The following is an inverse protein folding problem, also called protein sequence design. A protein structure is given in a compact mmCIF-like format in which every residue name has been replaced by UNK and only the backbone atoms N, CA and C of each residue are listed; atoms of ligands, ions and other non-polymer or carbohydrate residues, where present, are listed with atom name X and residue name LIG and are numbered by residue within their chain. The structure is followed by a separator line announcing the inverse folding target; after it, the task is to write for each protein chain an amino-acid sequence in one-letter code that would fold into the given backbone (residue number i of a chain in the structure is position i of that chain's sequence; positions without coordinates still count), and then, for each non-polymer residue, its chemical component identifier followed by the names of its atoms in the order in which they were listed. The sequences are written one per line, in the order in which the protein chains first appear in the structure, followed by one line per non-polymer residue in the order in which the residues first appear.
data_IF_515898829880
#
_entry.id   IF_515898829880
#
_cell.length_a   1.000
_cell.length_b   1.000
_cell.length_c   1.000
_cell.angle_alpha   90.00
_cell.angle_beta   90.00
_cell.angle_gamma   90.00
#
_symmetry.space_group_name_H-M   'P 1'
#
loop_
_entity.id
_entity.type
_entity.pdbx_description
1 polymer ?
#
# COMPACT_ATOMS: atom_id res chain seq x y z
N UNK A 1 -22.44 -10.53 29.67
CA UNK A 1 -22.30 -9.62 30.86
C UNK A 1 -21.08 -9.76 31.75
N UNK A 2 -19.98 -8.87 31.15
CA UNK A 2 -18.67 -9.22 32.13
C UNK A 2 -19.17 -8.21 32.87
N UNK A 3 -18.49 -7.99 34.16
CA UNK A 3 -18.44 -7.47 35.25
C UNK A 3 -17.17 -7.24 35.97
N UNK A 4 -16.87 -6.09 36.22
CA UNK A 4 -15.67 -5.77 36.64
C UNK A 4 -14.43 -5.16 35.82
N UNK A 5 -12.81 -4.80 36.27
CA UNK A 5 -12.07 -4.27 35.65
C UNK A 5 -10.91 -5.36 35.08
N UNK A 6 -10.30 -4.81 33.89
CA UNK A 6 -9.08 -4.78 33.27
C UNK A 6 -8.12 -4.51 33.04
N UNK A 7 -6.89 -4.46 33.24
CA UNK A 7 -6.07 -4.13 32.42
C UNK A 7 -5.15 -4.90 31.62
N UNK A 8 -4.65 -4.53 30.55
CA UNK A 8 -3.64 -5.22 29.80
C UNK A 8 -2.61 -4.63 29.27
N UNK A 9 -1.50 -5.27 29.01
CA UNK A 9 -0.12 -4.55 28.52
C UNK A 9 0.61 -5.86 28.31
N UNK A 10 1.13 -5.48 26.75
CA UNK A 10 1.68 -6.62 26.15
C UNK A 10 3.04 -5.84 25.46
N UNK A 11 4.32 -6.03 25.52
CA UNK A 11 5.41 -5.69 24.29
C UNK A 11 6.07 -6.25 24.02
N UNK A 12 6.56 -6.63 22.51
CA UNK A 12 7.33 -8.00 21.97
C UNK A 12 8.60 -7.04 21.47
N UNK A 13 10.12 -7.61 21.23
CA UNK A 13 10.68 -7.26 20.15
C UNK A 13 11.28 -8.42 19.32
N UNK A 14 11.50 -8.47 18.45
CA UNK A 14 11.91 -9.52 17.73
C UNK A 14 14.21 -9.72 18.13
N UNK A 15 14.34 -11.28 17.73
CA UNK A 15 15.74 -11.66 18.68
C UNK A 15 16.40 -10.61 18.24
N UNK A 16 16.48 -10.12 16.77
CA UNK A 16 17.67 -9.78 15.79
C UNK A 16 17.58 -7.89 16.67
N UNK A 17 16.39 -7.75 17.67
CA UNK A 17 16.58 -6.05 18.24
C UNK A 17 15.63 -5.16 17.49
N UNK A 18 14.57 -5.62 16.75
CA UNK A 18 13.93 -5.16 15.73
C UNK A 18 12.57 -5.73 15.69
N UNK A 19 11.38 -4.62 15.51
CA UNK A 19 10.33 -5.25 15.46
C UNK A 19 9.37 -4.87 16.36
N UNK A 20 9.77 -3.78 17.27
CA UNK A 20 9.20 -3.80 19.01
C UNK A 20 7.51 -2.94 18.52
N UNK A 21 7.26 -3.50 19.34
CA UNK A 21 5.65 -3.79 19.30
C UNK A 21 5.38 -3.93 21.12
N UNK A 22 3.95 -2.52 20.87
CA UNK A 22 2.97 -2.76 22.13
C UNK A 22 1.68 -3.33 22.37
N UNK A 23 0.78 -3.74 22.76
CA UNK A 23 -0.69 -2.95 23.03
C UNK A 23 -0.58 -3.13 24.40
N UNK A 24 -1.76 -1.81 24.77
CA UNK A 24 -2.07 -1.48 26.32
C UNK A 24 -3.48 -1.34 25.84
N UNK A 25 -4.81 -2.17 27.01
CA UNK A 25 -6.31 -1.92 26.50
C UNK A 25 -6.72 -1.93 28.34
N UNK A 26 -7.27 -0.94 28.59
CA UNK A 26 -8.78 -1.72 29.12
C UNK A 26 -9.94 -1.34 28.86
N UNK A 27 -10.46 -2.54 29.79
CA UNK A 27 -12.16 -3.48 29.68
C UNK A 27 -12.73 -3.08 30.90
N UNK A 28 -13.77 -2.48 30.70
CA UNK A 28 -14.60 -2.49 32.64
C UNK A 28 -15.70 -2.86 31.98
N UNK A 29 -16.92 -3.19 33.05
CA UNK A 29 -18.14 -3.76 33.06
C UNK A 29 -18.98 -3.24 34.27
N UNK A 30 -19.94 -2.62 34.47
CA UNK A 30 -20.47 -2.89 35.65
C UNK A 30 -22.11 -2.41 35.53
N UNK A 31 -22.98 -3.35 36.47
CA UNK A 31 -24.21 -3.18 36.60
C UNK A 31 -24.88 -1.40 37.03
N UNK A 32 -25.92 -1.35 36.84
CA UNK A 32 -26.70 -0.19 36.93
C UNK A 32 -27.95 -0.29 37.11
N UNK A 33 -28.66 0.41 37.87
CA UNK A 33 -30.15 0.20 38.01
C UNK A 33 -30.81 -0.76 38.30
N UNK A 34 -30.22 -1.67 39.98
CA UNK A 34 -30.36 -2.45 40.82
C UNK A 34 -30.39 -4.13 39.53
N UNK A 35 -29.06 -3.51 38.56
CA UNK A 35 -28.79 -4.91 37.73
C UNK A 35 -29.97 -4.90 36.53
N UNK A 36 -30.31 -4.02 36.45
CA UNK A 36 -31.44 -3.83 35.22
C UNK A 36 -30.81 -3.38 33.84
N UNK A 37 -29.68 -2.95 34.35
CA UNK A 37 -29.07 -2.37 33.54
C UNK A 37 -27.37 -2.69 33.52
N UNK A 38 -26.50 -2.61 32.04
CA UNK A 38 -25.42 -3.13 32.33
C UNK A 38 -24.53 -1.99 31.41
N UNK A 39 -23.46 -2.08 31.84
CA UNK A 39 -21.90 -0.91 30.74
C UNK A 39 -21.03 -1.42 31.24
N UNK A 40 -20.64 -1.50 29.59
CA UNK A 40 -19.54 -2.11 29.00
C UNK A 40 -18.72 -0.86 28.42
N UNK A 41 -17.38 -1.42 28.53
CA UNK A 41 -16.34 -0.12 27.87
C UNK A 41 -15.15 -0.92 27.94
N UNK A 42 -14.34 -1.03 26.42
CA UNK A 42 -13.05 -1.88 25.76
C UNK A 42 -12.59 -0.30 25.06
N UNK A 43 -11.35 -0.44 25.75
CA UNK A 43 -10.63 0.95 25.08
C UNK A 43 -8.76 -0.19 24.73
N UNK A 44 -8.43 0.19 23.59
CA UNK A 44 -7.11 -0.28 23.27
C UNK A 44 -6.71 0.72 22.41
N UNK A 45 -5.30 0.51 22.57
CA UNK A 45 -3.93 1.06 21.98
C UNK A 45 -3.20 0.06 21.22
N UNK A 46 -2.80 0.23 20.18
CA UNK A 46 -1.67 -1.18 19.74
C UNK A 46 -0.41 -0.25 18.98
N UNK A 47 0.76 -0.59 18.35
CA UNK A 47 1.78 0.20 17.98
C UNK A 47 2.62 -1.06 17.61
N UNK A 48 2.93 -1.17 16.22
CA UNK A 48 3.54 -2.12 15.61
C UNK A 48 4.43 -1.46 14.49
N UNK A 49 5.96 -1.12 15.11
CA UNK A 49 6.92 -0.32 14.32
C UNK A 49 7.49 -1.14 13.19
N UNK A 50 6.35 -2.47 12.82
CA UNK A 50 7.21 -3.28 11.93
C UNK A 50 8.51 -3.61 11.45
N UNK A 51 9.09 -3.67 10.58
CA UNK A 51 10.57 -4.73 10.35
C UNK A 51 11.04 -3.83 8.74
N UNK A 52 11.41 -2.84 8.76
CA UNK A 52 12.10 -2.35 7.68
C UNK A 52 13.17 -3.05 7.01
N UNK A 53 13.55 -3.15 5.89
CA UNK A 53 14.14 -3.93 4.99
C UNK A 53 15.66 -4.32 5.54
N UNK A 54 16.10 -5.20 6.90
CA UNK A 54 16.98 -5.07 7.07
C UNK A 54 17.09 -6.71 6.70
N UNK A 55 18.21 -7.28 6.11
CA UNK A 55 18.34 -8.48 5.72
C UNK A 55 18.33 -9.62 6.98
N UNK A 56 17.73 -10.97 6.60
CA UNK A 56 17.45 -11.38 7.49
C UNK A 56 18.88 -12.80 7.07
N UNK A 57 19.60 -13.25 7.85
CA UNK A 57 20.55 -14.48 7.60
C UNK A 57 19.73 -15.23 6.45
N UNK A 58 18.60 -15.97 6.67
CA UNK A 58 17.52 -16.80 5.08
C UNK A 58 17.71 -15.90 4.28
N UNK A 59 18.05 -14.97 4.25
CA UNK A 59 17.19 -14.09 3.04
C UNK A 59 18.52 -12.96 1.86
N UNK A 60 19.48 -13.29 2.85
CA UNK A 60 20.75 -13.31 2.36
C UNK A 60 21.32 -13.35 0.79
N UNK A 61 20.66 -15.12 0.42
CA UNK A 61 21.19 -14.96 -0.93
C UNK A 61 20.51 -14.22 -1.74
N UNK A 62 19.33 -13.67 -1.50
CA UNK A 62 19.01 -12.75 -2.42
C UNK A 62 17.80 -13.78 -3.69
N UNK A 63 17.25 -14.48 -3.12
CA UNK A 63 16.63 -15.57 -4.03
C UNK A 63 15.39 -14.93 -4.91
N UNK A 64 15.42 -15.11 -6.51
CA UNK A 64 13.85 -14.66 -6.85
C UNK A 64 13.40 -15.73 -7.60
N UNK A 65 12.20 -15.79 -7.97
CA UNK A 65 11.56 -16.88 -8.91
C UNK A 65 11.67 -16.20 -10.39
N UNK A 66 11.95 -16.80 -10.78
CA UNK A 66 12.07 -15.84 -12.64
C UNK A 66 11.73 -17.15 -13.49
N UNK A 67 10.83 -16.77 -14.68
CA UNK A 67 11.28 -17.76 -15.66
C UNK A 67 12.21 -18.52 -16.06
N UNK A 68 12.22 -19.77 -15.94
CA UNK A 68 13.34 -20.66 -16.35
C UNK A 68 13.60 -20.58 -17.59
N UNK A 69 15.17 -20.14 -18.04
CA UNK A 69 15.43 -20.21 -19.52
C UNK A 69 15.19 -21.86 -19.57
N UNK A 70 15.71 -22.66 -19.26
CA UNK A 70 15.11 -23.97 -19.82
C UNK A 70 13.99 -24.71 -20.35
N UNK A 71 13.31 -23.88 -19.62
CA UNK A 71 11.86 -24.12 -20.24
C UNK A 71 11.62 -24.15 -21.59
N UNK A 72 10.97 -25.99 -21.80
CA UNK A 72 10.53 -26.03 -23.03
C UNK A 72 9.02 -26.39 -23.24
N UNK A 73 8.89 -26.24 -24.01
CA UNK A 73 6.89 -26.95 -24.77
C UNK A 73 6.80 -28.21 -24.26
N UNK A 74 7.59 -28.96 -24.15
CA UNK A 74 7.61 -30.06 -23.92
C UNK A 74 7.38 -30.83 -22.19
N UNK A 75 7.25 -29.38 -21.88
CA UNK A 75 7.15 -29.22 -20.10
C UNK A 75 7.64 -30.39 -19.78
N UNK A 76 9.04 -30.74 -20.26
CA UNK A 76 10.16 -31.23 -19.16
C UNK A 76 11.04 -30.58 -18.10
N UNK A 77 10.82 -29.07 -18.44
CA UNK A 77 11.45 -28.70 -17.33
C UNK A 77 10.09 -27.35 -16.80
N UNK A 78 10.36 -27.22 -15.33
CA UNK A 78 9.37 -26.41 -15.05
C UNK A 78 9.25 -24.82 -15.30
N UNK A 79 8.39 -23.88 -15.47
CA UNK A 79 8.10 -23.05 -15.98
C UNK A 79 8.87 -21.84 -15.37
N UNK A 80 8.97 -21.94 -14.01
CA UNK A 80 9.59 -20.92 -13.04
C UNK A 80 11.11 -21.75 -12.73
N UNK A 81 12.31 -21.15 -12.49
CA UNK A 81 12.91 -21.75 -11.50
C UNK A 81 13.48 -20.14 -10.20
N UNK A 82 14.19 -20.88 -9.38
CA UNK A 82 14.55 -20.09 -8.42
C UNK A 82 15.92 -19.80 -8.77
N UNK A 83 16.60 -18.67 -8.53
CA UNK A 83 17.90 -18.01 -8.95
C UNK A 83 18.39 -17.35 -7.16
N UNK A 84 19.52 -17.65 -7.11
CA UNK A 84 20.24 -16.68 -5.87
C UNK A 84 21.05 -15.40 -6.25
N UNK A 85 20.95 -14.61 -5.71
CA UNK A 85 21.92 -13.62 -6.27
C UNK A 85 21.52 -12.59 -6.94
N UNK A 86 19.76 -12.87 -6.91
CA UNK A 86 18.99 -12.17 -7.65
C UNK A 86 19.23 -10.57 -7.58
N UNK A 87 19.49 -10.33 -8.64
CA UNK A 87 19.88 -8.24 -9.11
C UNK A 87 19.20 -8.30 -10.69
N UNK A 88 18.96 -6.86 -10.78
CA UNK A 88 18.47 -6.44 -12.23
C UNK A 88 19.61 -6.33 -13.48
N UNK A 89 19.33 -7.39 -14.72
CA UNK A 89 20.33 -6.87 -15.62
C UNK A 89 19.98 -5.84 -16.22
N UNK A 90 19.20 -5.20 -16.21
CA UNK A 90 18.69 -4.39 -16.64
C UNK A 90 18.59 -2.87 -16.02
N UNK A 91 18.95 -2.19 -15.20
CA UNK A 91 18.75 -1.24 -14.41
C UNK A 91 19.57 -1.63 -13.29
N UNK A 92 20.53 -0.31 -12.30
CA UNK A 92 20.86 -0.04 -11.50
C UNK A 92 20.62 1.13 -10.69
N UNK A 93 21.14 1.30 -9.01
CA UNK A 93 20.90 2.32 -8.29
C UNK A 93 21.21 3.33 -8.98
N UNK A 94 22.51 3.53 -9.57
CA UNK A 94 22.50 4.83 -10.16
C UNK A 94 22.17 4.73 -11.91
N UNK A 95 22.09 3.65 -12.13
CA UNK A 95 21.62 3.76 -13.60
C UNK A 95 22.54 2.35 -14.19
N UNK A 96 22.10 2.10 -15.49
CA UNK A 96 22.88 0.91 -16.03
C UNK A 96 22.58 1.46 -17.76
N UNK A 97 23.32 1.67 -18.33
CA UNK A 97 23.56 1.68 -20.07
C UNK A 97 23.07 0.07 -20.47
N UNK A 98 21.90 -0.13 -20.86
CA UNK A 98 20.98 -1.09 -21.46
C UNK A 98 21.24 -1.68 -22.93
N UNK A 99 21.87 -0.80 -24.33
CA UNK A 99 21.89 -0.93 -25.40
C UNK A 99 23.10 -0.17 -25.97
N UNK A 100 23.30 -1.34 -27.16
CA UNK A 100 24.61 -1.00 -28.03
C UNK A 100 25.99 -1.07 -27.59
N UNK A 101 26.71 -0.66 -28.10
CA UNK A 101 28.15 -0.07 -27.93
C UNK A 101 28.61 -0.39 -26.13
N UNK A 102 27.79 0.71 -25.92
CA UNK A 102 28.39 1.25 -24.58
C UNK A 102 27.44 0.27 -23.41
N UNK A 103 26.41 -0.82 -23.89
CA UNK A 103 26.14 -1.55 -22.57
C UNK A 103 26.71 -2.24 -21.78
N UNK A 104 26.55 -2.22 -20.04
CA UNK A 104 27.09 -2.82 -19.34
C UNK A 104 28.29 -1.47 -18.81
N UNK A 105 27.67 -0.38 -18.82
CA UNK A 105 27.92 1.00 -18.29
C UNK A 105 27.59 1.04 -17.45
N UNK A 106 27.59 1.08 -15.85
CA UNK A 106 26.74 1.40 -15.02
C UNK A 106 27.60 2.91 -14.31
N UNK A 107 26.79 3.67 -13.69
CA UNK A 107 27.21 4.67 -12.94
C UNK A 107 26.92 4.54 -11.61
N UNK A 108 28.33 4.90 -10.69
CA UNK A 108 28.31 4.84 -9.36
C UNK A 108 28.19 6.36 -8.52
N UNK A 109 28.65 6.22 -7.53
CA UNK A 109 28.67 7.13 -6.44
C UNK A 109 29.25 8.38 -7.31
N UNK A 110 28.34 9.42 -7.23
CA UNK A 110 29.30 10.87 -7.94
C UNK A 110 28.81 10.67 -9.40
N UNK A 111 28.27 10.06 -9.87
CA UNK A 111 28.20 9.74 -11.12
C UNK A 111 29.41 8.95 -12.02
N UNK A 112 30.33 8.48 -11.21
CA UNK A 112 31.50 7.69 -12.09
C UNK A 112 31.37 6.81 -12.59
N UNK A 113 31.35 6.09 -14.31
CA UNK A 113 31.02 5.29 -15.27
C UNK A 113 32.16 4.21 -14.54
N UNK A 114 31.93 2.95 -14.84
CA UNK A 114 32.39 1.99 -14.41
C UNK A 114 31.77 0.68 -14.69
N UNK A 115 32.55 -0.19 -15.43
CA UNK A 115 31.92 -1.42 -15.87
C UNK A 115 30.93 -2.11 -14.92
N UNK A 116 30.04 -2.65 -15.87
CA UNK A 116 29.00 -3.85 -14.72
C UNK A 116 29.00 -5.30 -15.11
N UNK A 117 29.17 -5.84 -14.06
CA UNK A 117 29.29 -7.62 -14.59
C UNK A 117 28.35 -8.02 -14.71
N UNK A 118 27.47 -8.71 -15.63
CA UNK A 118 26.13 -9.31 -16.07
C UNK A 118 26.69 -10.95 -15.23
N UNK A 119 25.45 -11.06 -14.54
CA UNK A 119 25.37 -12.25 -14.15
C UNK A 119 24.80 -13.24 -15.02
N UNK A 120 24.79 -14.93 -14.28
CA UNK A 120 24.11 -15.46 -15.45
C UNK A 120 23.53 -17.40 -14.46
N UNK A 121 21.86 -17.60 -14.75
CA UNK A 121 21.75 -16.83 -16.10
C UNK A 121 21.26 -15.73 -16.20
N UNK A 122 20.61 -14.96 -17.27
CA UNK A 122 19.77 -13.55 -17.52
C UNK A 122 18.36 -14.37 -17.88
N UNK A 123 17.38 -13.83 -17.56
CA UNK A 123 15.91 -14.20 -17.95
C UNK A 123 15.32 -12.71 -17.55
N UNK A 124 14.46 -12.43 -18.71
CA UNK A 124 13.84 -11.11 -18.75
C UNK A 124 14.47 -10.25 -18.22
N UNK A 125 14.28 -9.43 -17.10
CA UNK A 125 14.85 -8.41 -16.29
C UNK A 125 15.64 -9.07 -15.14
N UNK A 126 15.95 -10.23 -14.86
CA UNK A 126 16.86 -10.66 -13.90
C UNK A 126 17.88 -11.39 -14.29
N UNK A 127 18.90 -11.39 -13.24
CA UNK A 127 20.03 -12.37 -13.40
C UNK A 127 20.76 -12.88 -12.26
N UNK A 128 21.35 -13.62 -11.82
CA UNK A 128 22.32 -14.20 -10.92
C UNK A 128 23.35 -14.10 -10.89
N UNK A 129 23.90 -13.59 -9.69
CA UNK A 129 25.49 -13.58 -9.59
C UNK A 129 25.82 -12.00 -10.35
N UNK A 130 26.82 -11.95 -10.28
CA UNK A 130 27.85 -10.56 -10.99
C UNK A 130 27.14 -8.98 -10.06
N UNK A 131 26.96 -8.37 -10.55
CA UNK A 131 27.17 -7.02 -9.85
C UNK A 131 25.28 -7.34 -8.99
N UNK A 132 25.15 -8.30 -8.57
CA UNK A 132 23.79 -8.26 -8.05
C UNK A 132 23.71 -7.31 -6.76
N UNK A 133 24.33 -6.78 -6.13
CA UNK A 133 24.47 -5.86 -5.20
C UNK A 133 23.93 -4.71 -5.35
N UNK A 134 24.55 -3.87 -6.36
CA UNK A 134 23.98 -2.14 -7.46
C UNK A 134 22.75 -2.58 -8.15
N UNK A 135 21.84 -3.69 -7.54
CA UNK A 135 20.97 -3.75 -8.73
C UNK A 135 19.36 -4.56 -7.92
N UNK A 136 19.75 -5.23 -6.76
CA UNK A 136 18.98 -5.75 -5.81
C UNK A 136 17.79 -4.86 -5.34
N UNK A 137 16.40 -5.78 -5.28
CA UNK A 137 15.51 -5.04 -4.54
C UNK A 137 15.08 -5.37 -3.26
N UNK A 138 16.56 -6.71 -3.02
CA UNK A 138 15.61 -7.02 -1.23
C UNK A 138 16.23 -5.94 -0.28
N UNK A 139 16.90 -4.77 -0.26
CA UNK A 139 17.74 -4.26 0.69
C UNK A 139 16.58 -3.06 1.25
N UNK A 140 15.57 -3.19 0.22
CA UNK A 140 14.59 -2.17 0.35
C UNK A 140 13.12 -2.83 0.71
N UNK A 141 13.10 -4.07 0.71
CA UNK A 141 11.84 -4.51 1.11
C UNK A 141 11.67 -4.84 2.59
N UNK A 142 10.48 -4.19 3.22
CA UNK A 142 10.20 -4.24 4.53
C UNK A 142 9.45 -5.53 4.86
N UNK A 143 10.35 -6.28 6.10
CA UNK A 143 9.25 -7.83 5.99
C UNK A 143 7.95 -7.67 7.18
N UNK A 144 7.38 -6.77 7.48
CA UNK A 144 6.55 -6.13 8.45
C UNK A 144 6.18 -4.91 8.23
N UNK A 145 5.02 -4.64 8.33
CA UNK A 145 4.37 -2.94 8.30
C UNK A 145 4.26 -2.68 9.41
N UNK A 146 4.50 -0.74 9.20
CA UNK A 146 3.91 -0.28 10.74
C UNK A 146 2.70 -0.19 10.80
N UNK A 147 2.05 -0.29 12.04
CA UNK A 147 0.70 -0.28 12.22
C UNK A 147 0.79 0.93 13.52
N UNK A 148 0.00 1.37 13.98
CA UNK A 148 -1.19 1.82 14.74
C UNK A 148 -2.40 1.86 14.61
N UNK A 149 -3.22 1.85 16.27
CA UNK A 149 -4.43 1.21 16.06
C UNK A 149 -4.62 1.71 17.37
N UNK A 150 -5.83 2.46 17.76
CA UNK A 150 -6.53 2.76 18.82
C UNK A 150 -8.31 2.64 18.59
N UNK A 151 -8.70 2.05 19.69
CA UNK A 151 -10.04 1.81 19.22
C UNK A 151 -10.72 2.05 20.67
N UNK A 152 -12.02 2.15 20.09
CA UNK A 152 -12.98 2.08 21.74
C UNK A 152 -14.66 2.08 21.26
N UNK A 153 -14.35 0.77 22.25
CA UNK A 153 -15.86 0.00 22.32
C UNK A 153 -16.60 0.48 23.37
N UNK A 154 -17.95 0.90 23.21
CA UNK A 154 -19.04 1.18 24.47
C UNK A 154 -20.24 0.02 24.15
N UNK A 155 -20.68 -0.18 25.67
CA UNK A 155 -21.98 -0.93 25.19
C UNK A 155 -23.19 -0.67 26.31
N UNK A 156 -24.11 -0.34 26.30
CA UNK A 156 -24.95 -0.28 27.29
C UNK A 156 -26.48 -0.82 27.10
N UNK A 157 -27.00 -1.85 27.57
CA UNK A 157 -27.96 -2.55 28.02
C UNK A 157 -28.75 -2.04 29.07
N UNK A 158 -30.49 -2.18 28.82
CA UNK A 158 -31.34 -2.21 30.01
C UNK A 158 -32.55 -3.19 29.98
N UNK A 159 -32.92 -3.28 30.99
CA UNK A 159 -34.24 -4.47 30.70
C UNK A 159 -35.47 -3.65 31.62
N UNK A 160 -36.16 -3.14 30.34
CA UNK A 160 -37.24 -2.37 30.45
C UNK A 160 -38.72 -3.06 30.52
N UNK A 161 -38.52 -4.43 30.69
CA UNK A 161 -39.78 -4.79 31.82
C UNK A 161 -39.00 -6.33 31.63
N UNK A 162 -39.51 -7.63 32.33
CA UNK A 162 -38.79 -8.89 32.43
C UNK A 162 -38.91 -9.69 31.14
N UNK A 163 -39.54 -9.22 30.12
CA UNK A 163 -39.61 -9.39 28.50
C UNK A 163 -38.78 -8.82 27.56
N UNK A 164 -38.26 -7.73 27.80
CA UNK A 164 -38.07 -6.43 27.14
C UNK A 164 -36.71 -6.31 27.53
N UNK A 165 -35.74 -6.23 26.60
CA UNK A 165 -34.31 -5.26 26.43
C UNK A 165 -34.10 -4.28 25.36
N UNK A 166 -33.25 -3.54 25.79
CA UNK A 166 -32.99 -2.35 24.25
C UNK A 166 -31.06 -2.13 24.73
N UNK A 167 -30.66 -2.32 23.77
CA UNK A 167 -29.46 -1.55 23.60
C UNK A 167 -28.87 -0.91 22.68
N UNK A 168 -27.66 -0.16 23.09
CA UNK A 168 -27.03 0.38 22.31
C UNK A 168 -25.27 0.26 22.01
N UNK A 169 -25.03 0.70 20.90
CA UNK A 169 -23.27 0.22 21.04
C UNK A 169 -22.67 1.39 20.27
N UNK A 170 -21.47 1.86 20.55
CA UNK A 170 -20.39 2.69 20.04
C UNK A 170 -19.21 1.75 19.53
N UNK A 171 -18.56 1.97 18.57
CA UNK A 171 -17.43 1.31 17.97
C UNK A 171 -17.28 2.59 17.47
N UNK A 172 -15.75 3.12 18.10
CA UNK A 172 -14.59 3.85 16.87
C UNK A 172 -13.64 3.00 17.07
N UNK A 173 -12.03 2.81 15.48
CA UNK A 173 -11.30 2.67 15.57
C UNK A 173 -10.48 3.88 14.68
N UNK A 174 -9.41 4.02 15.07
CA UNK A 174 -8.19 4.39 14.04
C UNK A 174 -7.19 3.43 13.46
N UNK A 175 -6.64 2.96 12.49
CA UNK A 175 -5.65 2.59 12.22
C UNK A 175 -4.73 2.91 10.98
N UNK A 176 -3.66 3.05 11.54
CA UNK A 176 -2.41 3.55 10.27
C UNK A 176 -1.60 2.34 9.91
N UNK A 177 -2.14 2.21 9.09
CA UNK A 177 -0.83 1.57 8.75
C UNK A 177 0.26 1.80 6.92
N UNK A 178 1.87 1.69 7.59
CA UNK A 178 2.40 2.39 6.40
C UNK A 178 3.17 1.23 6.32
N UNK A 179 3.82 0.70 4.75
CA UNK A 179 4.56 0.17 3.97
C UNK A 179 5.70 0.58 4.15
N UNK A 180 6.90 0.21 4.81
CA UNK A 180 8.30 1.50 4.85
C UNK A 180 8.86 1.08 3.59
N UNK A 181 8.82 0.28 2.90
CA UNK A 181 9.91 0.14 1.81
C UNK A 181 9.00 -0.97 0.99
N UNK A 182 8.35 -0.54 -0.28
CA UNK A 182 8.10 -2.04 -1.52
C UNK A 182 8.60 -1.45 -2.27
N UNK A 183 9.33 0.10 -3.19
CA UNK A 183 10.21 -0.71 -4.49
C UNK A 183 10.57 1.31 -4.38
N UNK A 184 11.85 1.52 -5.21
CA UNK A 184 12.21 2.42 -5.68
C UNK A 184 11.00 2.85 -6.82
N UNK A 185 11.27 3.97 -7.61
CA UNK A 185 10.45 4.13 -8.64
C UNK A 185 11.61 3.52 -10.06
N UNK A 186 11.18 1.81 -10.46
CA UNK A 186 12.25 1.22 -11.57
C UNK A 186 11.71 2.12 -12.69
N UNK A 187 12.89 2.22 -13.55
CA UNK A 187 12.95 2.33 -15.37
C UNK A 187 13.69 1.09 -15.74
N UNK A 188 13.17 0.13 -16.05
CA UNK A 188 14.11 -0.95 -16.69
C UNK A 188 13.78 -0.73 -18.07
N UNK A 189 15.50 -0.23 -18.17
CA UNK A 189 15.77 -0.21 -19.74
C UNK A 189 14.82 1.06 -20.67
N UNK A 190 14.27 1.49 -19.84
CA UNK A 190 13.76 2.24 -20.85
C UNK A 190 13.65 4.03 -20.94
N UNK A 191 14.44 4.59 -20.19
CA UNK A 191 15.57 5.90 -20.35
C UNK A 191 16.04 6.25 -21.42
N UNK A 192 15.52 7.15 -22.56
CA UNK A 192 16.75 7.60 -23.49
C UNK A 192 17.54 8.49 -22.93
N UNK A 193 18.89 8.66 -23.10
CA UNK A 193 19.55 9.46 -22.82
C UNK A 193 20.36 10.14 -24.60
N UNK A 194 19.77 11.39 -24.66
CA UNK A 194 20.74 11.57 -25.70
C UNK A 194 22.52 12.38 -25.82
N UNK A 195 22.95 12.22 -27.00
CA UNK A 195 24.18 13.01 -27.13
C UNK A 195 24.40 13.76 -26.23
N UNK A 196 23.50 15.18 -26.39
CA UNK A 196 23.99 16.31 -25.95
C UNK A 196 23.25 16.64 -24.53
N UNK A 197 23.08 15.74 -23.77
CA UNK A 197 22.84 15.70 -22.31
C UNK A 197 23.95 16.36 -21.77
N UNK A 198 24.15 17.26 -21.09
CA UNK A 198 25.76 17.89 -20.27
C UNK A 198 25.85 16.96 -19.11
N UNK A 199 24.85 15.66 -18.76
CA UNK A 199 24.84 15.32 -17.65
C UNK A 199 25.76 14.42 -17.57
N UNK A 200 26.24 13.76 -19.15
CA UNK A 200 27.06 12.21 -19.53
C UNK A 200 28.30 12.82 -19.25
N UNK A 201 29.57 11.82 -18.72
CA UNK A 201 30.44 11.86 -18.33
C UNK A 201 31.46 12.04 -19.14
N UNK A 202 32.60 13.18 -19.44
CA UNK A 202 33.17 12.74 -20.89
C UNK A 202 33.94 11.82 -21.55
N UNK A 203 34.50 10.74 -20.73
CA UNK A 203 34.30 9.02 -20.83
C UNK A 203 33.28 8.89 -21.97
N UNK A 204 32.29 8.86 -21.44
CA UNK A 204 31.06 8.12 -22.12
C UNK A 204 31.02 9.00 -23.19
N UNK A 205 31.22 10.12 -23.39
CA UNK A 205 30.75 11.31 -24.21
C UNK A 205 31.67 10.69 -25.61
N UNK A 206 32.98 10.73 -25.30
CA UNK A 206 34.20 10.22 -26.00
C UNK A 206 33.92 8.80 -26.54
N UNK A 207 33.34 7.91 -25.97
CA UNK A 207 32.82 6.78 -26.27
C UNK A 207 31.81 6.91 -27.27
N UNK A 208 30.93 7.43 -26.99
CA UNK A 208 29.47 7.53 -27.94
C UNK A 208 29.94 8.12 -28.89
N UNK A 209 30.98 9.44 -29.10
CA UNK A 209 31.43 9.44 -30.45
C UNK A 209 32.39 8.92 -31.11
N UNK A 210 33.28 8.02 -30.76
CA UNK A 210 34.23 6.86 -31.16
C UNK A 210 33.00 5.92 -32.03
N UNK A 211 32.27 5.61 -31.45
CA UNK A 211 30.97 4.61 -31.96
C UNK A 211 29.86 5.16 -32.74
N UNK A 212 30.05 6.52 -32.70
CA UNK A 212 28.68 7.21 -33.62
C UNK A 212 27.59 7.12 -33.18
N UNK A 213 27.42 6.88 -32.18
CA UNK A 213 26.57 6.72 -31.28
C UNK A 213 25.65 8.46 -30.91
N UNK A 214 24.34 8.73 -31.16
CA UNK A 214 23.18 9.59 -31.01
C UNK A 214 22.33 9.91 -29.68
N UNK A 215 22.38 8.41 -28.98
CA UNK A 215 21.31 8.44 -27.70
C UNK A 215 22.08 6.68 -27.50
N UNK A 216 21.94 6.27 -26.15
CA UNK A 216 21.77 5.22 -25.38
C UNK A 216 20.31 4.96 -25.01
N UNK A 217 19.86 3.72 -24.61
CA UNK A 217 19.07 3.17 -23.39
C UNK A 217 19.86 3.36 -22.28
N UNK A 218 18.68 3.72 -21.26
CA UNK A 218 19.24 3.10 -19.86
C UNK A 218 18.53 2.99 -18.86
N UNK A 219 18.36 2.33 -17.53
CA UNK A 219 17.58 1.51 -16.52
C UNK A 219 18.30 2.42 -15.68
N UNK A 220 17.13 2.70 -14.59
CA UNK A 220 18.05 3.20 -13.44
C UNK A 220 16.46 2.62 -11.65
N UNK A 221 17.13 2.40 -11.25
CA UNK A 221 16.41 1.98 -9.76
C UNK A 221 15.83 3.40 -8.97
N UNK A 222 16.63 4.35 -9.78
CA UNK A 222 16.28 5.92 -9.20
C UNK A 222 16.73 5.83 -7.50
N UNK A 223 17.71 5.76 -7.04
CA UNK A 223 18.63 5.37 -5.50
C UNK A 223 18.36 6.52 -5.08
N UNK A 224 18.74 7.89 -5.52
CA UNK A 224 18.38 9.26 -5.24
C UNK A 224 17.21 9.65 -4.55
N UNK A 225 15.60 9.17 -4.89
CA UNK A 225 14.59 9.34 -5.22
C UNK A 225 13.98 8.67 -3.65
N UNK A 226 14.53 7.69 -3.22
CA UNK A 226 14.11 6.67 -1.94
C UNK A 226 13.10 6.49 -2.62
N UNK A 227 12.54 5.30 -1.41
CA UNK A 227 11.25 4.22 -1.55
C UNK A 227 9.93 5.21 -1.73
N UNK A 228 9.11 4.86 -2.49
CA UNK A 228 7.83 4.51 -2.91
C UNK A 228 7.47 3.81 -1.22
N UNK A 229 6.38 5.27 -0.66
CA UNK A 229 5.40 4.10 0.59
C UNK A 229 4.16 4.55 0.21
N UNK A 230 3.54 3.07 0.92
CA UNK A 230 2.20 3.20 1.04
C UNK A 230 1.77 2.88 2.49
N UNK A 231 0.75 4.09 2.65
CA UNK A 231 -0.02 4.56 3.86
C UNK A 231 -1.64 4.19 3.70
N UNK A 232 -2.02 3.49 4.82
CA UNK A 232 -3.65 3.60 4.63
C UNK A 232 -4.09 3.96 6.02
N UNK A 233 -4.80 4.86 5.91
CA UNK A 233 -5.50 5.46 7.07
C UNK A 233 -7.28 5.03 6.92
N UNK A 234 -7.85 4.60 8.28
CA UNK A 234 -8.71 3.98 8.32
C UNK A 234 -9.81 4.10 9.56
N UNK A 235 -10.39 5.16 9.58
CA UNK A 235 -11.54 5.73 10.94
C UNK A 235 -12.19 5.17 10.63
N UNK A 236 -13.00 4.38 11.80
CA UNK A 236 -14.30 3.83 11.66
C UNK A 236 -15.36 3.96 12.73
N UNK A 237 -16.38 4.53 12.26
CA UNK A 237 -17.27 4.81 13.75
C UNK A 237 -18.97 3.65 13.01
N UNK A 238 -19.13 3.02 13.73
CA UNK A 238 -20.20 1.72 13.81
C UNK A 238 -20.92 2.15 15.24
N UNK A 239 -22.88 2.68 15.12
CA UNK A 239 -23.56 2.79 15.75
C UNK A 239 -24.37 1.68 15.71
N UNK A 240 -25.32 0.99 16.69
CA UNK A 240 -25.66 0.08 16.95
C UNK A 240 -27.02 0.42 17.99
N UNK A 241 -28.24 0.14 17.87
CA UNK A 241 -29.35 0.33 18.34
C UNK A 241 -30.14 -0.77 18.42
N UNK A 242 -30.77 -1.51 19.21
CA UNK A 242 -31.36 -2.76 19.39
C UNK A 242 -32.53 -2.70 20.78
N UNK A 243 -33.10 -3.65 19.90
CA UNK A 243 -34.50 -4.53 21.43
C UNK A 243 -34.51 -5.82 21.44
N UNK A 244 -34.59 -6.75 22.11
CA UNK A 244 -34.52 -7.61 22.28
C UNK A 244 -35.89 -8.29 23.24
N UNK A 245 -36.33 -9.33 23.13
CA UNK A 245 -37.34 -9.88 23.90
C UNK A 245 -37.89 -10.81 23.30
N UNK A 246 -39.27 -11.64 24.17
CA UNK A 246 -39.76 -12.91 24.16
C UNK A 246 -41.38 -12.31 24.25
N UNK A 247 -42.77 -13.11 23.83
CA UNK A 247 -43.56 -13.15 23.79
C UNK A 247 -44.53 -14.58 23.91
N UNK A 248 -45.20 -14.69 24.54
CA UNK A 248 -46.34 -15.99 24.16
C UNK A 248 -47.40 -15.94 23.11
N UNK A 249 -47.20 -16.66 22.32
CA UNK A 249 -48.10 -16.82 21.20
C UNK A 249 -48.55 -18.21 20.84
N UNK A 250 -49.59 -18.44 21.27
CA UNK A 250 -50.68 -19.91 20.56
C UNK A 250 -50.30 -20.81 21.85
N UNK A 251 -49.55 -20.74 23.01
CA UNK A 251 -48.99 -21.33 23.72
C UNK A 251 -47.39 -21.64 23.88
N UNK A 252 -46.84 -21.46 23.23
CA UNK A 252 -45.21 -21.48 22.29
C UNK A 252 -44.51 -19.85 23.12
N UNK A 253 -43.59 -19.84 23.53
CA UNK A 253 -42.65 -18.61 23.26
C UNK A 253 -42.10 -18.07 22.41
N UNK A 254 -42.19 -17.14 22.00
CA UNK A 254 -41.40 -16.61 20.59
C UNK A 254 -40.43 -15.30 21.08
N UNK A 255 -38.98 -15.71 20.79
CA UNK A 255 -37.96 -14.48 20.97
C UNK A 255 -38.11 -13.86 19.42
N UNK A 256 -37.57 -12.65 20.00
CA UNK A 256 -37.56 -11.61 18.66
C UNK A 256 -36.65 -10.36 18.96
N UNK A 257 -35.78 -10.12 17.84
CA UNK A 257 -35.23 -9.17 17.95
C UNK A 257 -34.96 -7.96 16.66
N UNK A 258 -34.81 -6.56 17.08
CA UNK A 258 -34.77 -6.13 15.84
C UNK A 258 -33.14 -4.66 16.23
N UNK A 259 -32.89 -4.72 15.15
CA UNK A 259 -31.40 -3.86 15.15
C UNK A 259 -31.24 -2.74 14.12
N UNK A 260 -31.07 -1.39 14.51
CA UNK A 260 -30.39 -0.64 13.61
C UNK A 260 -29.43 -0.30 13.55
N UNK A 261 -28.51 -0.13 12.87
CA UNK A 261 -26.60 -0.34 12.37
C UNK A 261 -26.52 0.91 11.50
N UNK A 262 -25.64 1.74 12.09
CA UNK A 262 -25.21 2.60 11.17
C UNK A 262 -23.49 2.38 10.77
N UNK A 263 -22.62 2.37 10.39
CA UNK A 263 -21.45 2.22 9.98
C UNK A 263 -21.12 3.62 8.75
N UNK A 264 -19.65 3.96 9.43
CA UNK A 264 -19.34 4.87 8.27
C UNK A 264 -17.55 4.80 8.75
N UNK A 265 -16.95 4.49 7.51
CA UNK A 265 -15.76 4.34 7.30
C UNK A 265 -15.11 5.40 6.64
N UNK A 266 -14.39 6.21 6.85
CA UNK A 266 -13.37 7.29 6.24
C UNK A 266 -11.91 6.76 5.91
N UNK A 267 -11.37 6.38 4.45
CA UNK A 267 -10.11 5.92 3.52
C UNK A 267 -9.83 6.85 3.49
N UNK A 268 -8.30 6.77 3.97
CA UNK A 268 -7.23 7.89 3.66
C UNK A 268 -6.38 6.92 3.36
N UNK A 269 -5.74 6.74 1.74
CA UNK A 269 -4.84 5.74 1.03
C UNK A 269 -3.81 7.43 0.68
N UNK A 270 -2.25 6.77 0.54
CA UNK A 270 -1.40 7.92 0.14
C UNK A 270 0.08 6.86 0.23
N UNK A 271 0.55 7.95 -1.14
CA UNK A 271 1.54 6.87 -1.82
C UNK A 271 3.13 7.79 -1.67
N UNK A 272 3.34 8.50 -0.64
CA UNK A 272 4.56 9.51 -0.87
C UNK A 272 5.55 8.92 -1.01
N UNK A 273 6.32 9.94 -1.79
CA UNK A 273 7.75 9.64 -2.73
C UNK A 273 7.25 8.77 -3.71
N UNK A 274 6.20 9.35 -4.57
CA UNK A 274 6.17 8.66 -5.47
C UNK A 274 6.35 9.19 -7.05
N UNK A 275 6.73 8.80 -7.86
CA UNK A 275 7.37 8.85 -9.37
C UNK A 275 6.53 9.81 -10.38
N UNK A 276 6.49 10.95 -10.68
CA UNK A 276 6.07 11.42 -11.60
C UNK A 276 6.64 11.00 -13.08
N UNK A 277 5.95 9.92 -13.83
CA UNK A 277 6.67 9.42 -14.84
C UNK A 277 6.85 10.46 -16.38
N UNK A 278 5.36 11.19 -15.89
CA UNK A 278 5.62 12.19 -17.15
C UNK A 278 6.70 13.79 -16.76
N UNK A 279 6.68 14.47 -15.34
CA UNK A 279 7.62 15.18 -15.56
C UNK A 279 9.36 14.55 -15.16
N UNK A 280 9.21 13.33 -14.87
CA UNK A 280 10.55 12.54 -14.86
C UNK A 280 11.37 12.29 -16.40
N UNK A 281 10.55 12.20 -17.20
CA UNK A 281 10.38 12.17 -18.60
C UNK A 281 10.78 13.33 -19.11
N UNK A 282 10.17 14.46 -18.70
CA UNK A 282 10.99 15.71 -19.13
C UNK A 282 11.71 16.41 -18.48
N UNK A 283 12.41 16.07 -17.45
CA UNK A 283 13.45 16.47 -16.06
C UNK A 283 14.72 15.96 -16.75
N UNK A 284 14.51 14.78 -17.32
CA UNK A 284 15.82 13.91 -18.00
C UNK A 284 16.09 13.95 -19.43
N UNK A 285 15.32 14.81 -20.07
CA UNK A 285 15.71 15.18 -21.31
C UNK A 285 16.04 16.18 -21.11
N UNK A 286 17.51 16.85 -20.86
CA UNK A 286 18.46 17.82 -20.78
C UNK A 286 19.30 17.89 -21.91
N UNK A 287 19.70 19.62 -22.16
CA UNK A 287 20.85 19.98 -22.95
C UNK A 287 21.37 21.24 -21.92
N UNK A 288 22.19 22.09 -22.78
CA UNK A 288 22.14 23.03 -22.15
C UNK A 288 21.61 24.23 -23.03
N UNK A 289 21.21 25.09 -22.45
CA UNK A 289 20.52 26.70 -22.62
C UNK A 289 21.67 27.50 -23.18
N UNK A 290 21.03 28.41 -24.09
CA UNK A 290 21.86 29.87 -24.97
C UNK A 290 22.56 30.21 -23.89
N UNK A 291 22.70 30.16 -22.25
CA UNK A 291 24.27 30.60 -21.37
C UNK A 291 24.97 29.83 -21.23
N UNK A 292 25.22 28.04 -21.51
CA UNK A 292 25.77 27.37 -20.86
C UNK A 292 24.87 26.09 -19.69
N UNK A 293 23.88 26.75 -19.04
CA UNK A 293 23.47 25.55 -18.41
C UNK A 293 22.70 24.47 -18.34
N UNK A 294 22.62 23.73 -17.69
CA UNK A 294 21.54 22.46 -17.86
C UNK A 294 20.13 23.51 -17.89
N UNK A 295 19.41 22.83 -18.64
CA UNK A 295 18.02 23.26 -18.97
C UNK A 295 17.24 21.84 -19.74
N UNK A 296 15.91 21.49 -18.97
CA UNK A 296 14.68 20.96 -19.59
C UNK A 296 14.62 20.91 -21.09
N UNK A 297 14.86 20.18 -21.90
CA UNK A 297 15.07 20.63 -23.20
C UNK A 297 13.17 21.00 -23.56
N UNK A 298 12.42 20.63 -23.32
CA UNK A 298 11.06 21.34 -23.61
C UNK A 298 11.09 23.04 -23.12
N UNK A 299 12.08 23.50 -22.74
CA UNK A 299 11.63 24.83 -22.19
C UNK A 299 12.93 25.51 -22.93
N UNK A 300 13.64 24.80 -23.85
CA UNK A 300 14.68 25.76 -24.88
C UNK A 300 14.17 24.87 -26.42
N UNK A 301 13.47 24.20 -26.46
CA UNK A 301 13.03 24.12 -27.65
C UNK A 301 12.40 25.30 -28.40
N UNK A 302 12.35 24.55 -30.01
CA UNK A 302 11.65 25.69 -30.99
C UNK A 302 9.85 26.12 -30.41
N UNK A 303 9.68 25.33 -29.39
CA UNK A 303 8.12 25.67 -29.12
C UNK A 303 7.49 25.82 -27.64
N UNK A 304 7.18 27.47 -27.45
CA UNK A 304 7.54 27.74 -26.61
C UNK A 304 5.80 27.75 -25.93
N UNK A 305 5.04 26.72 -26.49
CA UNK A 305 3.46 26.65 -25.94
C UNK A 305 3.58 25.60 -25.21
N UNK A 306 4.28 24.75 -25.14
CA UNK A 306 4.56 23.44 -24.23
C UNK A 306 5.99 24.00 -23.10
N UNK A 307 6.05 24.63 -22.77
CA UNK A 307 7.17 24.89 -21.92
C UNK A 307 6.65 24.60 -20.46
N UNK A 308 7.53 24.11 -19.66
CA UNK A 308 7.35 23.98 -18.13
C UNK A 308 8.21 24.62 -17.71
N UNK A 309 7.77 25.31 -16.93
CA UNK A 309 8.85 26.45 -15.90
C UNK A 309 8.82 26.40 -14.56
N UNK A 310 8.17 25.24 -14.49
CA UNK A 310 8.54 24.14 -12.94
C UNK A 310 9.98 23.16 -13.15
N UNK A 311 9.93 22.99 -14.17
CA UNK A 311 10.96 21.52 -14.75
C UNK A 311 12.25 21.89 -14.30
N UNK A 312 12.91 21.10 -13.42
CA UNK A 312 14.29 21.14 -12.94
C UNK A 312 14.90 19.74 -13.57
N UNK A 313 15.95 20.26 -14.27
CA UNK A 313 17.23 18.85 -14.55
C UNK A 313 17.40 18.04 -14.09
N UNK A 314 17.16 16.58 -14.39
CA UNK A 314 17.19 15.73 -13.45
C UNK A 314 18.76 14.72 -13.69
N UNK A 315 19.79 14.54 -13.02
CA UNK A 315 20.83 13.90 -13.68
C UNK A 315 20.50 12.58 -12.79
N UNK A 316 20.03 11.51 -14.13
CA UNK A 316 19.66 10.07 -12.97
C UNK A 316 21.16 9.31 -13.72
N UNK A 317 22.34 9.75 -13.86
CA UNK A 317 23.66 9.34 -13.93
C UNK A 317 24.47 8.84 -13.04
N UNK A 318 23.88 8.18 -11.41
CA UNK A 318 24.96 8.27 -10.71
C UNK A 318 24.25 8.35 -9.39
N UNK A 319 24.63 8.44 -8.40
CA UNK A 319 24.30 8.10 -6.64
C UNK A 319 24.88 9.45 -6.29
N UNK A 320 23.70 9.84 -5.34
CA UNK A 320 23.98 11.35 -4.89
C UNK A 320 24.25 12.58 -6.07
N UNK A 321 23.70 12.65 -6.90
CA UNK A 321 23.50 13.58 -8.18
C UNK A 321 22.57 14.04 -8.83
N UNK A 322 21.28 14.24 -8.39
CA UNK A 322 20.11 14.56 -8.52
C UNK A 322 19.82 15.63 -7.35
N UNK A 323 19.81 16.78 -7.71
CA UNK A 323 19.67 18.07 -7.38
C UNK A 323 18.16 17.90 -6.58
N UNK A 324 17.97 18.50 -5.19
CA UNK A 324 16.87 18.79 -4.80
C UNK A 324 15.90 19.29 -5.68
N UNK A 325 16.25 20.26 -6.36
CA UNK A 325 14.67 20.34 -7.09
C UNK A 325 14.29 19.66 -8.18
N UNK A 326 15.54 18.86 -8.58
CA UNK A 326 15.19 17.71 -9.68
C UNK A 326 14.29 16.68 -9.07
N UNK A 327 14.55 16.46 -7.39
CA UNK A 327 13.75 15.58 -6.95
C UNK A 327 12.46 15.97 -6.48
N UNK A 328 12.17 17.79 -6.19
CA UNK A 328 11.11 17.62 -5.69
C UNK A 328 10.16 18.15 -7.12
N UNK A 329 10.57 18.17 -8.06
CA UNK A 329 9.79 18.50 -9.80
C UNK A 329 9.49 16.87 -9.86
N UNK A 330 10.36 15.68 -9.73
CA UNK A 330 9.67 14.74 -10.56
C UNK A 330 8.84 13.86 -9.52
N UNK A 331 8.98 13.76 -8.40
CA UNK A 331 8.98 13.21 -7.03
C UNK A 331 6.77 13.75 -6.35
N UNK A 332 6.57 13.04 -5.77
CA UNK A 332 4.69 13.57 -5.43
C UNK A 332 4.52 12.54 -4.58
N UNK A 333 3.36 12.58 -3.90
CA UNK A 333 2.29 12.35 -3.03
C UNK A 333 0.78 12.07 -3.86
N UNK A 334 0.91 10.97 -4.38
CA UNK A 334 -0.49 10.31 -4.53
C UNK A 334 -1.11 9.84 -3.48
N UNK A 335 -2.40 10.01 -3.74
CA UNK A 335 -3.84 10.30 -2.76
C UNK A 335 -4.87 10.05 -3.32
N UNK A 336 -5.61 9.32 -2.43
CA UNK A 336 -7.06 8.78 -2.29
C UNK A 336 -7.60 9.07 -1.20
N UNK A 337 -8.57 10.08 -1.15
CA UNK A 337 -10.04 10.03 0.01
C UNK A 337 -11.10 9.52 -0.56
N UNK A 338 -11.37 8.41 0.40
CA UNK A 338 -13.16 8.57 0.45
C UNK A 338 -13.75 7.63 1.37
N UNK A 339 -15.36 8.28 1.31
CA UNK A 339 -16.19 7.51 2.81
C UNK A 339 -16.92 6.44 2.24
N UNK A 340 -17.12 5.24 2.96
CA UNK A 340 -17.99 4.12 2.80
C UNK A 340 -19.22 4.37 4.08
N UNK A 341 -20.62 4.62 3.68
CA UNK A 341 -21.55 4.39 4.70
C UNK A 341 -22.26 3.03 4.53
N UNK A 342 -22.85 2.46 5.33
CA UNK A 342 -23.32 1.71 5.43
C UNK A 342 -24.99 1.47 6.59
N UNK A 343 -26.19 1.23 6.38
CA UNK A 343 -27.33 1.44 7.01
C UNK A 343 -28.10 -0.11 6.69
N UNK A 344 -28.55 -0.82 8.10
CA UNK A 344 -28.80 -1.99 8.18
C UNK A 344 -29.94 -1.38 9.42
N UNK A 345 -31.29 -1.84 8.80
CA UNK A 345 -32.28 -2.28 9.99
C UNK A 345 -32.68 -4.24 9.75
N UNK A 346 -32.37 -4.69 10.84
CA UNK A 346 -33.22 -5.84 10.47
C UNK A 346 -34.17 -6.60 11.62
N UNK A 347 -34.72 -7.45 11.84
CA UNK A 347 -35.37 -7.55 12.74
C UNK A 347 -35.74 -9.37 12.41
N UNK A 348 -36.05 -9.92 13.43
CA UNK A 348 -36.47 -11.68 12.77
C UNK A 348 -37.48 -11.84 14.69
N UNK A 349 -37.89 -13.37 14.58
CA UNK A 349 -38.54 -14.10 15.46
C UNK A 349 -37.87 -15.34 15.12
N UNK A 350 -38.41 -16.34 16.72
CA UNK A 350 -38.10 -17.70 16.69
C UNK A 350 -38.61 -17.96 17.66
N UNK A 351 -38.96 -19.20 17.10
CA UNK A 351 -39.81 -19.63 18.13
C UNK A 351 -39.38 -21.92 18.26
N UNK A 352 -39.92 -22.55 19.16
CA UNK A 352 -39.83 -24.24 18.99
C UNK A 352 -41.15 -24.72 19.33
N UNK A 353 -42.15 -24.42 18.58
CA UNK A 353 -43.49 -24.44 18.37
C UNK A 353 -44.13 -25.56 18.50
N UNK A 354 -43.92 -26.56 18.59
CA UNK A 354 -44.02 -28.16 18.13
C UNK A 354 -43.00 -29.29 18.27
N UNK A 355 -43.05 -30.46 18.84
CA UNK A 355 -41.77 -31.59 18.75
C UNK A 355 -42.36 -32.20 17.49
N UNK A 356 -41.95 -32.77 17.28
CA UNK A 356 -41.59 -34.13 16.16
C UNK A 356 -40.56 -35.47 16.80
N UNK A 357 -40.53 -36.11 16.06
CA UNK A 357 -40.49 -37.85 16.51
C UNK A 357 -38.60 -38.01 17.00
N UNK A 358 -38.19 -36.60 16.16
CA UNK A 358 -36.53 -36.25 16.85
C UNK A 358 -36.31 -35.29 18.00
N UNK A 359 -37.57 -34.50 18.67
CA UNK A 359 -37.55 -33.24 19.28
C UNK A 359 -37.98 -31.88 19.08
N UNK A 360 -37.82 -31.06 19.26
CA UNK A 360 -38.40 -29.95 19.32
C UNK A 360 -37.81 -29.47 17.71
N UNK A 361 -38.62 -28.54 16.91
CA UNK A 361 -38.62 -28.09 15.59
C UNK A 361 -38.51 -26.48 16.05
N UNK A 362 -37.64 -26.49 16.14
CA UNK A 362 -37.49 -24.57 15.98
C UNK A 362 -37.21 -23.78 14.23
N UNK A 363 -38.31 -23.38 14.41
CA UNK A 363 -38.36 -21.90 13.55
C UNK A 363 -37.67 -20.94 13.73
N UNK A 364 -37.77 -19.74 12.46
CA UNK A 364 -37.08 -18.64 12.48
C UNK A 364 -37.45 -17.48 11.14
N UNK A 365 -38.22 -16.80 11.37
CA UNK A 365 -38.39 -15.99 10.19
C UNK A 365 -37.70 -14.34 10.44
N UNK A 366 -37.41 -14.19 9.57
CA UNK A 366 -37.05 -12.64 9.48
C UNK A 366 -36.97 -11.52 8.34
N UNK A 367 -36.91 -10.22 8.60
CA UNK A 367 -36.59 -9.33 7.71
C UNK A 367 -35.21 -8.38 8.14
N UNK A 368 -34.38 -7.98 6.40
CA UNK A 368 -33.32 -7.19 6.94
C UNK A 368 -33.62 -6.05 5.29
N UNK A 369 -33.14 -4.66 5.53
CA UNK A 369 -33.10 -4.13 4.59
C UNK A 369 -31.41 -3.29 4.63
N UNK A 370 -31.05 -3.58 4.20
CA UNK A 370 -28.92 -2.99 4.03
C UNK A 370 -28.90 -1.54 2.86
N UNK A 371 -28.82 -0.47 2.90
CA UNK A 371 -28.10 0.70 2.23
C UNK A 371 -25.87 0.44 2.32
N UNK A 372 -25.75 0.50 1.12
CA UNK A 372 -24.52 0.81 1.02
C UNK A 372 -23.94 1.91 0.43
N UNK A 373 -22.89 2.99 0.49
CA UNK A 373 -22.66 4.13 -0.17
C UNK A 373 -21.56 4.21 0.01
N UNK A 374 -21.03 4.50 -1.53
CA UNK A 374 -19.30 4.84 -1.44
C UNK A 374 -19.75 6.33 -1.94
N UNK A 375 -19.00 6.89 -1.33
CA UNK A 375 -19.25 8.81 -1.44
C UNK A 375 -18.47 9.42 -1.02
N UNK A 376 -18.07 10.91 -0.90
CA UNK A 376 -16.74 11.73 -0.90
C UNK A 376 -15.56 11.20 -1.53
N UNK A 377 -15.51 10.64 -2.34
CA UNK A 377 -14.11 10.03 -3.52
C UNK A 377 -13.12 11.22 -4.09
N UNK A 378 -11.88 11.21 -3.56
CA UNK A 378 -11.18 12.15 -4.24
C UNK A 378 -9.89 11.76 -4.38
N UNK A 379 -9.35 12.16 -5.48
CA UNK A 379 -7.58 11.65 -5.80
C UNK A 379 -7.30 12.84 -5.94
N UNK A 380 -5.62 12.50 -5.99
CA UNK A 380 -4.35 13.45 -6.81
C UNK A 380 -4.78 14.16 -8.33
N UNK A 381 -4.71 14.77 -9.31
CA UNK A 381 -4.46 14.79 -10.44
C UNK A 381 -3.93 14.06 -11.00
N UNK A 382 -2.38 13.87 -10.42
CA UNK A 382 -1.67 12.84 -11.24
C UNK A 382 -1.85 11.00 -11.01
N UNK A 383 -2.45 10.72 -10.02
CA UNK A 383 -3.50 9.97 -10.25
C UNK A 383 -4.56 9.13 -10.71
N UNK A 384 -5.30 10.24 -11.45
CA UNK A 384 -6.20 10.69 -12.19
C UNK A 384 -5.77 10.22 -13.33
N UNK A 385 -4.80 11.20 -13.74
CA UNK A 385 -4.01 11.01 -15.32
C UNK A 385 -3.07 9.99 -15.43
N UNK A 386 -3.03 8.91 -14.10
CA UNK A 386 -2.14 7.68 -14.26
C UNK A 386 -0.67 7.78 -14.76
N UNK A 387 -0.52 8.66 -14.44
CA UNK A 387 1.41 9.11 -14.33
C UNK A 387 1.99 8.89 -13.17
N UNK A 388 1.64 8.16 -12.09
CA UNK A 388 2.62 8.02 -11.26
C UNK A 388 3.00 6.66 -11.24
N UNK A 389 3.57 5.90 -10.73
CA UNK A 389 4.80 4.86 -10.83
C UNK A 389 4.04 3.74 -10.15
N UNK A 390 3.73 4.18 -8.93
CA UNK A 390 2.67 3.04 -7.61
C UNK A 390 1.08 3.91 -7.58
N UNK A 391 0.34 3.24 -7.21
CA UNK A 391 -1.04 3.62 -7.08
C UNK A 391 -1.64 3.66 -8.53
N UNK A 392 -2.27 5.16 -8.77
CA UNK A 392 -2.74 5.48 -9.55
C UNK A 392 -4.39 5.21 -9.69
N UNK A 393 -4.45 5.97 -7.73
CA UNK A 393 -5.74 5.93 -7.64
C UNK A 393 -7.03 6.73 -8.23
N UNK A 394 -8.18 6.34 -8.45
CA UNK A 394 -9.04 7.03 -9.17
C UNK A 394 -10.17 6.97 -8.26
N UNK A 395 -11.51 8.00 -8.10
CA UNK A 395 -12.41 8.39 -7.65
C UNK A 395 -13.27 7.24 -7.51
N UNK A 396 -14.16 6.52 -6.91
CA UNK A 396 -15.03 6.07 -6.90
C UNK A 396 -16.36 6.02 -6.31
N UNK A 397 -17.77 5.79 -7.27
CA UNK A 397 -18.66 6.33 -6.42
C UNK A 397 -19.91 5.40 -6.90
N UNK A 398 -20.52 5.12 -6.06
CA UNK A 398 -21.95 4.02 -6.01
C UNK A 398 -22.93 4.15 -4.73
N UNK A 399 -23.86 3.32 -4.56
CA UNK A 399 -24.41 3.12 -4.11
C UNK A 399 -25.13 1.56 -4.04
N UNK A 400 -26.18 0.92 -3.35
CA UNK A 400 -26.92 -0.28 -3.60
C UNK A 400 -27.63 -0.66 -2.69
N UNK A 401 -29.09 -1.26 -2.38
CA UNK A 401 -29.78 -1.51 -1.64
C UNK A 401 -30.26 -2.87 -1.65
N UNK A 402 -30.24 -3.71 -0.40
CA UNK A 402 -30.92 -5.39 -0.42
C UNK A 402 -31.75 -5.19 0.63
N UNK A 403 -32.74 -6.10 0.38
CA UNK A 403 -33.86 -6.64 1.06
C UNK A 403 -33.64 -7.90 0.87
N UNK A 404 -33.44 -8.77 2.37
CA UNK A 404 -33.60 -10.14 2.57
C UNK A 404 -34.68 -10.57 3.77
N UNK A 405 -35.25 -11.60 3.11
CA UNK A 405 -36.26 -12.45 3.66
C UNK A 405 -36.04 -14.13 4.06
N UNK A 406 -36.24 -14.43 4.75
CA UNK A 406 -35.39 -15.75 5.46
C UNK A 406 -36.43 -16.51 6.65
#
# INVERSE_FOLDING_TARGET
DYTGFKVRATGSRTTHGDGDAYVAGFSGGVPFADGRGHFLVDVERGYDKGIEGKPRDWAEPMSALIPNPAYSTDKTQRFYTTIDQAGLSVATYGGLITSGPLRGTQFGQGGQPQPFEFGSPVSGVWMSGGDWKTSTLHQVTGLAMEQERDSVFLRSSYELTDSTSVFGELLYSDSLSTNPATAYAFRLGNITINRDNPFIPQSVQDAMDANGITNFRMGSVNGDGGNIQFQSQRKMTRFVVGAEGSFDLAGDSWDWETSFVTNENDIKQSTPNNLNNAKYNLATDVVLDGNGNPACRINVDLDPTNNDAACAPYNNMGLGVASPEALAYAYTTGWLNMKIKQEVVSGSVSSEPFDNWAGPVSVAFGASYRTEEVGDSESSLEDQAGVLTGGNYNPTFGDYSVTEYY
#
